data_IF_896024167322
#
_entry.id   IF_896024167322
#
_cell.length_a   1.000
_cell.length_b   1.000
_cell.length_c   1.000
_cell.angle_alpha   90.00
_cell.angle_beta   90.00
_cell.angle_gamma   90.00
#
_symmetry.space_group_name_H-M   'P 1'
#
loop_
_entity.id
_entity.type
_entity.pdbx_description
1 polymer ?
#
# COMPACT_ATOMS: atom_id res chain seq x y z
N UNK A 1 65.74 -13.11 -42.56
CA UNK A 1 64.64 -13.95 -41.54
C UNK A 1 64.16 -12.90 -40.40
N UNK A 2 64.76 -11.25 -40.73
CA UNK A 2 64.02 -10.55 -39.69
C UNK A 2 63.09 -10.09 -40.08
N UNK A 3 62.06 -10.29 -41.37
CA UNK A 3 60.93 -9.28 -41.53
C UNK A 3 59.66 -10.43 -41.32
N UNK A 4 59.70 -11.84 -41.24
CA UNK A 4 58.50 -12.69 -40.41
C UNK A 4 58.47 -12.76 -38.96
N UNK A 5 59.58 -12.43 -38.50
CA UNK A 5 59.02 -12.06 -36.75
C UNK A 5 58.51 -11.07 -36.34
N UNK A 6 58.78 -9.74 -36.71
CA UNK A 6 57.68 -8.30 -37.14
C UNK A 6 56.16 -8.60 -36.82
N UNK A 7 55.81 -9.53 -38.55
CA UNK A 7 54.79 -9.82 -38.88
C UNK A 7 53.68 -10.83 -38.04
N UNK A 8 54.65 -11.58 -37.05
CA UNK A 8 53.75 -12.63 -36.16
C UNK A 8 53.66 -12.28 -34.62
N UNK A 9 54.44 -10.49 -34.37
CA UNK A 9 53.99 -9.94 -33.21
C UNK A 9 53.44 -9.14 -33.58
N UNK A 10 52.75 -8.56 -34.89
CA UNK A 10 51.99 -7.81 -34.87
C UNK A 10 50.57 -8.11 -34.34
N UNK A 11 50.50 -9.55 -35.50
CA UNK A 11 49.31 -10.20 -35.28
C UNK A 11 48.78 -10.94 -33.76
N UNK A 12 49.89 -11.28 -32.99
CA UNK A 12 49.77 -11.37 -32.02
C UNK A 12 49.01 -10.50 -30.68
N UNK A 13 49.85 -9.26 -30.83
CA UNK A 13 49.32 -8.15 -30.35
C UNK A 13 47.95 -7.29 -30.68
N UNK A 14 47.62 -7.55 -31.53
CA UNK A 14 46.08 -7.64 -32.54
C UNK A 14 45.06 -8.21 -31.86
N UNK A 15 45.43 -9.78 -31.50
CA UNK A 15 45.03 -10.69 -31.09
C UNK A 15 44.18 -10.89 -30.15
N UNK A 16 45.28 -10.06 -28.78
CA UNK A 16 45.69 -9.85 -27.90
C UNK A 16 44.11 -8.65 -27.70
N UNK A 17 44.76 -7.57 -28.66
CA UNK A 17 43.68 -6.29 -28.15
C UNK A 17 42.64 -6.85 -28.39
N UNK A 18 42.63 -7.58 -29.60
CA UNK A 18 40.64 -7.83 -29.64
C UNK A 18 40.15 -8.93 -28.94
N UNK A 19 40.77 -9.70 -27.87
CA UNK A 19 40.48 -10.51 -27.45
C UNK A 19 40.29 -9.86 -25.72
N UNK A 20 41.18 -8.42 -25.13
CA UNK A 20 40.77 -7.55 -24.30
C UNK A 20 39.34 -7.15 -24.82
N UNK A 21 39.38 -6.31 -25.98
CA UNK A 21 37.85 -5.40 -26.17
C UNK A 21 37.23 -6.13 -26.28
N UNK A 22 37.13 -8.01 -26.65
CA UNK A 22 35.82 -8.70 -26.71
C UNK A 22 35.29 -9.17 -25.05
N UNK A 23 36.03 -8.77 -24.18
CA UNK A 23 36.22 -9.02 -22.76
C UNK A 23 35.24 -7.81 -21.81
N UNK A 24 35.94 -6.78 -22.47
CA UNK A 24 35.70 -5.55 -21.68
C UNK A 24 34.02 -4.95 -22.08
N UNK A 25 33.20 -5.65 -22.89
CA UNK A 25 32.45 -5.20 -23.35
C UNK A 25 31.21 -6.44 -22.06
N UNK A 26 31.18 -7.62 -21.52
CA UNK A 26 30.85 -8.40 -20.88
C UNK A 26 30.44 -8.53 -19.39
N UNK A 27 30.76 -7.00 -19.37
CA UNK A 27 30.54 -6.79 -17.39
C UNK A 27 30.01 -5.60 -17.37
N UNK A 28 28.95 -5.17 -18.03
CA UNK A 28 27.50 -4.02 -17.31
C UNK A 28 26.47 -4.44 -17.76
N UNK A 29 25.86 -5.66 -18.10
CA UNK A 29 24.52 -5.78 -18.59
C UNK A 29 24.36 -5.94 -16.73
N UNK A 30 23.98 -4.88 -16.18
CA UNK A 30 23.34 -4.97 -14.87
C UNK A 30 22.19 -5.87 -14.96
N UNK A 31 22.84 -6.89 -14.21
CA UNK A 31 21.29 -7.98 -14.24
C UNK A 31 21.19 -7.27 -12.54
N UNK A 32 20.29 -6.36 -13.43
CA UNK A 32 19.33 -6.49 -12.32
C UNK A 32 17.75 -7.04 -12.26
N UNK A 33 17.80 -7.55 -10.86
CA UNK A 33 16.92 -8.45 -10.84
C UNK A 33 15.81 -7.72 -10.63
N UNK A 34 14.47 -7.90 -11.74
CA UNK A 34 13.29 -7.40 -11.29
C UNK A 34 13.13 -7.23 -9.92
N UNK A 35 12.31 -5.81 -9.93
CA UNK A 35 12.69 -4.95 -9.01
C UNK A 35 11.08 -6.56 -7.90
N UNK A 36 11.43 -6.41 -6.73
CA UNK A 36 10.42 -7.39 -5.89
C UNK A 36 9.15 -6.91 -6.09
N UNK A 37 8.57 -8.55 -6.23
CA UNK A 37 7.14 -8.50 -6.32
C UNK A 37 6.24 -7.74 -5.33
N UNK A 38 5.06 -7.29 -5.42
CA UNK A 38 3.93 -7.10 -4.35
C UNK A 38 3.57 -8.28 -4.36
N UNK A 39 3.65 -9.06 -3.11
CA UNK A 39 2.74 -10.95 -3.11
C UNK A 39 2.40 -10.89 -2.14
N UNK A 40 0.92 -11.95 -1.73
CA UNK A 40 0.96 -12.48 -0.43
C UNK A 40 2.37 -12.25 0.29
N UNK A 41 2.54 -13.46 -0.63
CA UNK A 41 4.25 -14.22 0.07
C UNK A 41 5.56 -12.98 0.48
N UNK A 42 5.49 -11.90 -0.11
CA UNK A 42 6.53 -11.42 0.55
C UNK A 42 6.23 -10.63 1.45
N UNK A 43 4.41 -10.14 1.86
CA UNK A 43 3.76 -9.25 2.87
C UNK A 43 4.07 -10.17 4.04
N UNK A 44 3.91 -11.64 4.28
CA UNK A 44 4.36 -12.22 5.22
C UNK A 44 5.65 -12.85 5.34
N UNK A 45 6.22 -12.98 4.66
CA UNK A 45 7.42 -12.67 4.78
C UNK A 45 8.18 -11.65 5.64
N UNK A 46 7.98 -10.61 5.61
CA UNK A 46 8.67 -9.02 5.51
C UNK A 46 7.67 -8.72 7.15
N UNK A 47 6.16 -9.83 7.59
CA UNK A 47 5.42 -9.60 8.96
C UNK A 47 6.01 -10.49 9.99
N UNK A 48 6.02 -11.51 9.74
CA UNK A 48 6.55 -13.12 10.19
C UNK A 48 7.79 -12.78 10.67
N UNK A 49 8.99 -11.74 10.24
CA UNK A 49 10.16 -11.91 10.66
C UNK A 49 10.28 -11.26 12.03
N UNK A 50 9.63 -10.61 12.45
CA UNK A 50 9.42 -9.87 13.99
C UNK A 50 8.44 -9.71 14.78
N UNK A 51 7.34 -10.80 14.06
CA UNK A 51 6.06 -10.47 14.44
C UNK A 51 5.84 -11.99 15.58
N UNK A 52 5.06 -11.38 16.66
CA UNK A 52 4.70 -12.78 17.36
C UNK A 52 3.63 -13.51 16.86
N UNK A 53 2.87 -12.73 16.34
CA UNK A 53 1.53 -13.45 15.82
C UNK A 53 1.82 -13.73 14.00
N UNK A 54 2.11 -14.87 13.75
CA UNK A 54 2.46 -15.28 12.44
C UNK A 54 1.26 -15.17 11.08
N UNK A 55 1.16 -14.69 10.16
CA UNK A 55 0.82 -14.56 8.88
C UNK A 55 0.84 -15.86 8.36
N UNK A 56 -0.70 -15.76 7.31
CA UNK A 56 -0.52 -16.91 6.76
C UNK A 56 -0.80 -15.95 4.88
N UNK A 57 -0.22 -16.59 3.86
CA UNK A 57 -0.73 -15.26 2.88
C UNK A 57 -2.17 -15.81 2.70
N UNK A 58 -3.11 -16.78 3.17
CA UNK A 58 -4.72 -16.68 3.36
C UNK A 58 -5.07 -15.85 3.66
N UNK A 59 -4.73 -15.04 5.08
CA UNK A 59 -5.03 -14.23 5.63
C UNK A 59 -4.52 -12.83 5.07
N UNK A 60 -3.45 -12.74 3.65
CA UNK A 60 -3.55 -11.14 3.38
C UNK A 60 -5.04 -11.29 2.26
N UNK A 61 -5.57 -10.26 2.40
CA UNK A 61 -6.80 -9.99 1.59
C UNK A 61 -6.48 -9.17 0.73
N UNK A 62 -5.68 -8.43 0.46
CA UNK A 62 -5.65 -7.39 -0.63
C UNK A 62 -3.85 -6.54 0.05
N UNK A 63 -3.15 -6.32 -1.48
CA UNK A 63 -2.00 -5.21 -1.21
C UNK A 63 -2.03 -4.26 -2.41
N UNK A 64 -1.93 -2.99 -2.14
CA UNK A 64 -1.94 -2.30 -2.79
C UNK A 64 -0.03 -1.49 -3.06
N UNK A 65 0.23 -1.25 -4.09
CA UNK A 65 1.60 -0.05 -4.15
C UNK A 65 0.60 1.26 -4.24
N UNK A 66 1.55 2.46 -3.08
CA UNK A 66 1.30 3.70 -2.56
C UNK A 66 2.26 4.34 -3.71
N UNK A 67 3.49 4.09 -3.66
CA UNK A 67 4.41 4.61 -5.16
C UNK A 67 5.70 3.55 -5.40
N UNK A 68 6.63 4.27 -5.72
CA UNK A 68 7.95 3.19 -6.27
C UNK A 68 8.13 2.43 -4.79
N UNK A 69 8.30 3.22 -4.04
CA UNK A 69 9.05 2.15 -2.84
C UNK A 69 8.36 2.10 -1.82
N UNK A 70 6.81 2.06 -1.56
CA UNK A 70 6.15 1.72 -0.38
C UNK A 70 4.73 1.14 -1.17
N UNK A 71 4.18 0.15 0.02
CA UNK A 71 3.41 -0.35 -0.28
C UNK A 71 1.99 -0.62 0.91
N UNK A 72 0.95 -1.46 0.75
CA UNK A 72 -0.03 -1.13 1.91
C UNK A 72 -0.76 -3.07 1.83
N UNK A 73 -0.88 -3.35 2.62
CA UNK A 73 -1.91 -4.34 2.77
C UNK A 73 -2.67 -4.76 3.92
N UNK A 74 -3.55 -5.52 3.78
CA UNK A 74 -4.52 -5.64 4.72
C UNK A 74 -4.43 -7.14 4.75
N UNK A 75 -4.26 -7.72 6.30
CA UNK A 75 -4.51 -9.12 6.83
C UNK A 75 -5.19 -9.38 7.82
N UNK A 76 -6.18 -10.39 8.29
CA UNK A 76 -6.90 -10.43 9.13
C UNK A 76 -6.75 -12.05 9.23
N UNK A 77 -6.89 -12.31 10.51
CA UNK A 77 -6.80 -13.36 11.16
C UNK A 77 -8.50 -13.35 12.04
N UNK A 78 -8.61 -15.04 12.59
CA UNK A 78 -10.02 -14.65 13.30
C UNK A 78 -10.46 -13.95 14.68
N UNK A 79 -8.84 -13.56 14.52
CA UNK A 79 -9.28 -12.01 16.12
C UNK A 79 -8.58 -10.90 15.66
N UNK A 80 -7.93 -10.50 14.44
CA UNK A 80 -6.92 -9.35 14.43
C UNK A 80 -7.19 -9.29 12.77
N UNK A 81 -7.00 -7.75 12.78
CA UNK A 81 -7.03 -7.07 11.83
C UNK A 81 -5.84 -6.01 11.40
N UNK A 82 -5.27 -6.43 10.55
CA UNK A 82 -3.99 -5.67 10.53
C UNK A 82 -4.00 -4.88 9.17
N UNK A 83 -3.28 -3.83 9.36
CA UNK A 83 -2.89 -2.40 8.11
C UNK A 83 -1.56 -2.88 8.18
N UNK A 84 -0.73 -2.74 7.20
CA UNK A 84 0.65 -2.93 7.24
C UNK A 84 1.39 -2.19 6.13
N UNK A 85 1.98 -1.43 6.51
CA UNK A 85 2.76 -0.49 5.58
C UNK A 85 4.00 -1.25 5.47
N UNK A 86 4.46 -1.28 4.41
CA UNK A 86 5.78 -2.14 3.42
C UNK A 86 6.44 -0.67 2.93
N UNK A 87 8.19 -0.85 2.68
CA UNK A 87 8.73 -0.47 2.34
C UNK A 87 9.94 -1.46 1.23
N UNK A 88 9.44 -1.17 -0.07
CA UNK A 88 10.47 -1.94 -0.47
C UNK A 88 12.08 -1.73 -0.70
N UNK A 89 12.93 -2.97 -0.51
CA UNK A 89 14.42 -2.73 -0.61
C UNK A 89 14.74 -3.37 -1.82
N UNK A 90 15.69 -3.21 -2.34
CA UNK A 90 16.58 -4.29 -3.65
C UNK A 90 16.04 -5.68 -3.71
N UNK A 91 15.74 -6.27 -2.46
CA UNK A 91 15.25 -8.07 -2.52
C UNK A 91 14.14 -8.01 -2.24
N UNK A 92 13.10 -7.17 -0.87
CA UNK A 92 11.82 -7.56 -0.85
C UNK A 92 11.32 -6.47 -0.01
N UNK A 93 10.58 -6.58 0.51
CA UNK A 93 9.67 -5.69 1.07
C UNK A 93 9.93 -5.80 2.91
N UNK A 94 9.85 -4.58 3.66
CA UNK A 94 9.76 -4.66 5.03
C UNK A 94 8.80 -3.93 5.02
N UNK A 95 8.35 -4.33 6.07
CA UNK A 95 6.90 -3.38 7.53
C UNK A 95 8.13 -2.74 8.21
N UNK A 96 7.15 -1.21 8.03
CA UNK A 96 7.79 -0.18 8.42
C UNK A 96 6.59 0.09 9.71
N UNK A 97 5.43 0.03 9.19
CA UNK A 97 4.18 0.07 10.07
C UNK A 97 3.29 -0.83 10.07
N UNK A 98 2.29 -1.01 11.25
CA UNK A 98 1.33 -2.74 11.56
C UNK A 98 0.44 -1.54 12.39
N UNK A 99 -0.98 -1.39 12.06
CA UNK A 99 -1.62 -0.88 12.82
C UNK A 99 -2.55 -2.27 13.10
N UNK A 100 -2.98 -2.63 14.49
CA UNK A 100 -3.99 -3.89 14.98
C UNK A 100 -5.37 -3.49 15.17
N UNK A 101 -6.42 -4.18 15.07
CA UNK A 101 -7.90 -4.24 15.23
C UNK A 101 -8.05 -5.43 16.01
N UNK A 102 -8.88 -5.54 17.36
CA UNK A 102 -9.44 -6.32 17.85
C UNK A 102 -10.91 -6.55 16.45
N UNK A 103 -10.96 -7.84 16.02
CA UNK A 103 -12.15 -8.17 15.14
C UNK A 103 -13.20 -8.37 16.51
N UNK A 104 -13.84 -7.29 16.46
CA UNK A 104 -15.23 -7.61 17.42
C UNK A 104 -16.45 -8.03 15.97
N UNK A 105 -17.32 -9.34 16.80
CA UNK A 105 -18.58 -9.72 15.97
C UNK A 105 -19.90 -8.74 15.94
N UNK A 106 -20.18 -8.85 14.34
CA UNK A 106 -21.17 -8.72 13.95
C UNK A 106 -21.55 -6.99 14.05
N UNK A 107 -20.66 -5.52 14.50
CA UNK A 107 -21.23 -4.47 14.33
C UNK A 107 -20.13 -3.83 13.53
N UNK A 108 -18.96 -4.57 12.89
CA UNK A 108 -18.41 -3.44 12.29
C UNK A 108 -18.11 -3.34 10.85
N UNK A 109 -19.28 -3.23 9.88
CA UNK A 109 -19.35 -3.63 8.26
C UNK A 109 -18.45 -2.58 7.66
N UNK A 110 -17.58 -1.78 8.16
CA UNK A 110 -16.34 -0.93 7.56
C UNK A 110 -15.63 -0.08 8.52
N UNK A 111 -14.38 0.55 8.78
CA UNK A 111 -13.22 0.42 9.19
C UNK A 111 -12.50 1.98 8.35
N UNK A 112 -12.30 2.74 8.63
CA UNK A 112 -11.21 3.72 8.01
C UNK A 112 -10.17 4.31 9.22
N UNK A 113 -9.06 4.45 8.05
CA UNK A 113 -7.53 4.63 8.71
C UNK A 113 -7.34 5.77 7.85
N UNK A 114 -6.15 6.21 8.50
CA UNK A 114 -5.17 7.63 7.97
C UNK A 114 -3.71 6.92 8.45
N UNK A 115 -3.13 6.88 7.05
CA UNK A 115 -1.76 6.14 7.39
C UNK A 115 -0.75 7.63 6.47
N UNK A 116 0.22 7.74 7.48
CA UNK A 116 1.15 8.98 7.09
C UNK A 116 2.73 8.33 6.60
N UNK A 117 3.05 8.11 5.37
CA UNK A 117 4.05 7.50 5.24
C UNK A 117 4.88 8.59 4.22
N UNK A 118 5.91 8.38 3.85
CA UNK A 118 6.89 8.87 2.90
C UNK A 118 6.21 8.65 1.40
N UNK A 119 5.60 8.10 1.20
CA UNK A 119 4.34 8.09 -0.66
C UNK A 119 3.70 9.26 -0.28
N UNK A 120 3.31 9.66 1.19
CA UNK A 120 2.04 10.90 1.51
C UNK A 120 0.94 9.98 2.47
N UNK A 121 0.02 11.04 2.68
CA UNK A 121 -1.00 10.69 3.78
C UNK A 121 -2.09 9.92 2.35
N UNK A 122 -2.28 8.71 3.40
CA UNK A 122 -3.84 8.22 2.65
C UNK A 122 -4.90 7.47 3.60
N UNK A 123 -6.25 7.67 3.49
CA UNK A 123 -7.41 7.23 3.53
C UNK A 123 -7.49 6.14 3.37
N UNK A 124 -7.50 4.97 4.19
CA UNK A 124 -7.85 3.29 3.68
C UNK A 124 -9.26 3.67 4.19
N UNK A 125 -10.43 2.74 3.87
CA UNK A 125 -11.09 2.07 3.79
C UNK A 125 -11.39 1.06 3.73
N UNK A 126 -11.79 -0.10 4.37
CA UNK A 126 -12.18 -1.46 4.52
C UNK A 126 -13.50 -2.11 4.72
N UNK A 127 -13.92 -3.06 4.18
CA UNK A 127 -15.66 -3.17 5.23
C UNK A 127 -16.13 -4.64 4.51
N UNK A 128 -17.19 -5.06 4.89
CA UNK A 128 -17.72 -6.64 4.53
C UNK A 128 -19.06 -5.79 4.23
N UNK A 129 -19.48 -6.37 3.27
CA UNK A 129 -20.81 -6.18 2.47
C UNK A 129 -21.27 -7.69 2.38
N UNK A 130 -21.35 -8.33 3.70
CA UNK A 130 -22.28 -9.50 3.37
C UNK A 130 -23.75 -9.38 3.28
N UNK A 131 -24.06 -10.58 1.83
CA UNK A 131 -25.05 -10.61 1.30
C UNK A 131 -25.54 -9.16 0.49
N UNK A 132 -24.60 -8.79 0.56
CA UNK A 132 -24.62 -7.16 -1.11
C UNK A 132 -25.09 -6.21 -0.75
N UNK A 133 -26.03 -6.18 0.76
CA UNK A 133 -26.60 -5.26 0.76
C UNK A 133 -26.48 -3.33 0.93
N UNK A 134 -25.65 -3.16 0.68
CA UNK A 134 -24.81 -2.11 0.41
C UNK A 134 -24.46 -1.79 -1.43
N UNK A 135 -25.30 -1.06 -1.57
CA UNK A 135 -25.10 -0.64 -3.42
C UNK A 135 -23.73 0.62 -3.42
N UNK A 136 -23.88 1.22 -2.90
CA UNK A 136 -23.01 2.70 -2.34
C UNK A 136 -23.12 2.90 -0.75
N UNK A 137 -20.88 3.01 -1.14
CA UNK A 137 -20.67 3.86 0.27
C UNK A 137 -20.02 5.07 0.15
N UNK A 138 -20.08 5.97 0.41
CA UNK A 138 -19.80 7.64 0.89
C UNK A 138 -19.01 7.76 2.18
N UNK A 139 -18.05 8.35 1.85
CA UNK A 139 -16.75 8.58 2.86
C UNK A 139 -16.85 10.01 3.17
N UNK A 140 -17.30 11.00 3.88
CA UNK A 140 -17.31 11.86 4.17
C UNK A 140 -16.22 12.61 5.22
N UNK A 141 -15.08 13.28 5.06
CA UNK A 141 -14.09 13.86 5.92
C UNK A 141 -15.01 14.80 6.70
N UNK A 142 -14.61 15.46 7.82
CA UNK A 142 -14.95 16.84 8.09
C UNK A 142 -14.15 17.05 9.56
N UNK A 143 -14.21 18.30 9.99
CA UNK A 143 -13.09 18.76 11.08
C UNK A 143 -13.78 19.50 12.22
N UNK A 144 -13.78 19.09 13.66
CA UNK A 144 -14.55 19.81 14.60
C UNK A 144 -13.42 21.12 14.96
N UNK A 145 -14.25 22.40 14.63
CA UNK A 145 -13.51 23.60 15.07
C UNK A 145 -14.40 24.39 16.16
N UNK A 146 -13.65 25.33 16.87
CA UNK A 146 -14.25 26.42 18.08
C UNK A 146 -14.36 27.38 17.35
N UNK A 147 -15.60 28.06 16.74
CA UNK A 147 -15.83 29.34 16.30
C UNK A 147 -16.33 30.14 17.19
N UNK A 148 -15.89 31.37 18.16
CA UNK A 148 -16.59 31.94 18.99
C UNK A 148 -17.16 31.05 20.08
N UNK A 149 -16.20 30.10 20.89
CA UNK A 149 -16.40 29.56 21.88
C UNK A 149 -17.52 28.33 21.79
N UNK A 150 -18.15 28.42 20.20
CA UNK A 150 -18.97 26.97 19.70
C UNK A 150 -17.97 25.76 19.34
N UNK A 151 -18.74 24.35 19.21
CA UNK A 151 -17.62 23.97 18.30
C UNK A 151 -18.45 24.16 17.65
N UNK A 152 -18.16 23.62 16.06
CA UNK A 152 -18.46 23.88 14.87
C UNK A 152 -17.80 22.46 13.74
N UNK A 153 -18.84 21.75 13.42
CA UNK A 153 -18.76 20.73 12.61
C UNK A 153 -18.06 21.27 11.15
N UNK A 154 -16.94 21.16 10.06
CA UNK A 154 -16.87 21.77 8.84
C UNK A 154 -16.72 20.54 7.96
N UNK A 155 -17.24 20.16 7.39
CA UNK A 155 -17.36 19.32 6.25
C UNK A 155 -16.44 19.63 5.17
N UNK A 156 -15.21 18.58 4.53
CA UNK A 156 -14.11 19.21 3.30
C UNK A 156 -14.96 18.50 2.55
N UNK A 157 -15.88 19.02 1.48
CA UNK A 157 -16.65 18.44 0.52
C UNK A 157 -15.88 18.06 -0.61
N UNK A 158 -14.94 18.85 -0.81
CA UNK A 158 -13.52 18.47 -1.99
C UNK A 158 -13.49 17.01 -1.34
N UNK A 159 -13.44 16.34 -0.33
CA UNK A 159 -12.90 15.23 0.08
C UNK A 159 -13.66 13.87 -0.02
N UNK A 160 -15.35 14.34 -0.20
CA UNK A 160 -16.25 13.77 0.15
C UNK A 160 -15.83 12.29 -1.14
N UNK A 161 -16.17 11.48 -0.82
CA UNK A 161 -16.31 10.26 -2.24
C UNK A 161 -17.24 9.19 -1.93
N UNK A 162 -17.88 8.46 -2.77
CA UNK A 162 -18.85 7.78 -3.43
C UNK A 162 -18.27 6.66 -4.19
N UNK A 163 -18.41 5.48 -3.59
CA UNK A 163 -17.80 4.42 -4.13
C UNK A 163 -18.98 3.34 -4.06
N UNK A 164 -18.72 2.59 -5.50
CA UNK A 164 -19.66 1.74 -5.90
C UNK A 164 -19.34 0.56 -5.21
N UNK A 165 -19.84 -0.33 -4.34
CA UNK A 165 -19.68 -1.46 -3.83
C UNK A 165 -20.64 -2.72 -3.80
N UNK A 166 -21.58 -2.31 -4.68
CA UNK A 166 -23.01 -3.53 -5.10
C UNK A 166 -22.71 -4.15 -5.38
N UNK A 167 -21.61 -5.31 -5.80
CA UNK A 167 -21.44 -6.51 -6.60
C UNK A 167 -20.44 -6.90 -5.44
N UNK A 168 -20.08 -6.70 -4.31
CA UNK A 168 -18.52 -6.91 -3.81
C UNK A 168 -18.94 -6.99 -2.20
N UNK A 169 -18.21 -8.64 -1.78
CA UNK A 169 -18.83 -9.28 -0.65
C UNK A 169 -17.51 -8.31 0.59
N UNK A 170 -16.93 -7.90 -0.45
CA UNK A 170 -15.72 -7.03 0.58
C UNK A 170 -14.57 -6.15 0.03
N UNK A 171 -14.83 -4.66 0.19
CA UNK A 171 -13.96 -3.24 -0.49
C UNK A 171 -13.40 -2.93 0.30
N UNK A 172 -12.35 -2.54 -0.19
CA UNK A 172 -11.33 -1.46 0.13
C UNK A 172 -11.32 -0.39 -0.88
N UNK A 173 -10.82 0.74 -0.52
CA UNK A 173 -10.12 1.74 -1.11
C UNK A 173 -9.00 2.63 -0.67
N UNK A 174 -8.02 3.09 -1.16
CA UNK A 174 -7.33 3.65 -1.00
C UNK A 174 -7.10 5.10 -1.84
N UNK A 175 -7.03 6.29 -0.81
CA UNK A 175 -7.48 7.27 -1.32
C UNK A 175 -5.85 8.31 -0.76
N UNK A 176 -5.13 8.55 -1.75
CA UNK A 176 -3.94 9.71 -1.83
C UNK A 176 -5.08 11.44 -1.00
N UNK A 177 -4.11 11.62 0.27
CA UNK A 177 -4.76 12.65 0.83
C UNK A 177 -3.81 14.28 0.20
N UNK A 178 -4.78 15.11 0.34
CA UNK A 178 -3.47 16.37 -0.12
C UNK A 178 -2.73 16.86 0.84
N UNK A 179 -1.16 17.37 0.25
CA UNK A 179 -0.11 17.44 1.44
C UNK A 179 -0.60 18.20 2.72
N UNK A 180 -1.84 19.62 2.35
CA UNK A 180 -2.25 20.14 3.26
C UNK A 180 -3.33 19.46 4.48
N UNK A 181 -3.84 18.68 4.23
CA UNK A 181 -4.72 18.13 4.53
C UNK A 181 -4.43 17.73 6.30
N UNK A 182 -5.72 18.37 7.13
CA UNK A 182 -5.77 18.53 8.78
C UNK A 182 -5.09 17.38 8.72
N UNK A 183 -4.49 17.57 10.90
CA UNK A 183 -4.45 16.13 11.19
C UNK A 183 -5.76 15.30 12.25
N UNK A 184 -6.35 16.58 12.51
CA UNK A 184 -7.29 16.03 13.46
C UNK A 184 -8.90 15.94 12.45
N UNK A 185 -8.84 14.79 12.40
CA UNK A 185 -10.41 14.71 11.59
C UNK A 185 -11.05 13.32 11.97
N UNK A 186 -12.17 13.49 11.16
CA UNK A 186 -13.35 12.92 11.72
C UNK A 186 -13.93 12.24 10.44
N UNK A 187 -14.31 11.23 10.00
CA UNK A 187 -14.79 10.87 9.23
C UNK A 187 -16.14 10.32 9.43
N UNK A 188 -17.75 10.71 8.46
CA UNK A 188 -18.47 9.78 8.47
C UNK A 188 -18.52 8.97 7.16
N UNK A 189 -18.65 7.64 7.47
CA UNK A 189 -19.32 6.79 6.71
C UNK A 189 -21.06 6.73 6.32
N UNK A 190 -21.64 6.77 5.35
CA UNK A 190 -22.68 7.16 4.50
C UNK A 190 -22.86 5.29 3.83
N UNK A 191 -23.22 4.75 4.55
CA UNK A 191 -23.83 3.82 3.34
C UNK A 191 -25.46 3.22 2.81
N UNK A 192 -25.71 3.01 1.62
CA UNK A 192 -27.28 3.11 1.24
C UNK A 192 -27.20 1.83 0.27
N UNK A 193 -28.59 1.39 0.70
CA UNK A 193 -28.90 0.13 -0.22
C UNK A 193 -29.60 -0.12 -1.07
N UNK A 194 -29.38 -0.78 -2.23
CA UNK A 194 -30.86 -0.82 -3.39
C UNK A 194 -32.24 0.02 -3.09
N UNK A 195 -32.73 -0.03 -1.64
CA UNK A 195 -34.20 0.27 -1.55
C UNK A 195 -34.00 1.83 -1.35
N UNK A 196 -32.73 2.31 -0.66
CA UNK A 196 -32.64 3.63 -0.57
C UNK A 196 -32.11 3.68 1.24
N UNK A 197 -32.27 2.23 1.73
CA UNK A 197 -31.98 2.65 3.57
C UNK A 197 -31.04 3.21 3.91
N UNK A 198 -30.68 4.12 4.68
CA UNK A 198 -29.33 4.79 4.92
C UNK A 198 -28.75 3.77 6.30
N UNK A 199 -27.15 3.79 6.64
CA UNK A 199 -26.32 2.99 7.65
C UNK A 199 -25.45 4.47 7.48
N UNK A 200 -25.67 4.82 8.51
CA UNK A 200 -24.33 5.68 9.32
C UNK A 200 -23.31 5.50 10.02
N UNK A 201 -21.96 5.87 9.99
CA UNK A 201 -21.03 4.80 11.25
C UNK A 201 -20.12 6.56 10.54
N UNK A 202 -19.75 7.36 12.54
CA UNK A 202 -18.81 7.85 12.56
C UNK A 202 -17.81 6.89 13.35
N UNK A 203 -16.55 7.67 12.73
CA UNK A 203 -15.53 7.25 12.75
C UNK A 203 -14.19 8.46 13.06
N UNK A 204 -13.43 8.01 13.95
CA UNK A 204 -13.04 9.23 14.81
C UNK A 204 -11.75 8.54 14.24
N UNK A 205 -10.40 9.61 13.81
CA UNK A 205 -9.02 9.16 13.58
C UNK A 205 -8.06 10.17 14.47
N UNK A 206 -8.21 10.04 15.65
CA UNK A 206 -7.17 10.76 16.24
C UNK A 206 -5.59 10.20 15.81
N UNK A 207 -4.95 11.00 14.84
CA UNK A 207 -3.04 10.82 14.84
C UNK A 207 -3.01 11.00 15.74
N UNK A 208 -2.08 10.57 16.47
CA UNK A 208 -1.19 11.01 17.96
C UNK A 208 0.08 11.73 17.37
#
# INVERSE_FOLDING_TARGET
MKKQLVWLISSFLVGIGCFLFLQHDNHSAAFHDPAPELTPQAVVAGFNKDATIQLTTKEVYWTETLSDTQAIAYAETKTTRYLIVLRRNEATYVVTHVTRRTVHDGQEWAEADVIDTDAGRFLIVVGENHHRLIDHLTVAPFKVAVTNGAEEIRAIEAMTRTFDVATKERFHTVQKLPQAFPKSLFFDLHAVDASGAERFRFLSNTID
#
